data_IF_161285359246
#
_entry.id   IF_161285359246
#
_cell.length_a   1.000
_cell.length_b   1.000
_cell.length_c   1.000
_cell.angle_alpha   90.00
_cell.angle_beta   90.00
_cell.angle_gamma   90.00
#
_symmetry.space_group_name_H-M   'P 1'
#
loop_
_entity.id
_entity.type
_entity.pdbx_description
1 polymer ?
#
# COMPACT_ATOMS: atom_id res chain seq x y z
N UNK A 1 11.07 -3.70 -12.29
CA UNK A 1 11.38 -4.96 -11.67
C UNK A 1 10.90 -6.05 -12.51
N UNK A 2 12.26 -7.66 -12.64
CA UNK A 2 12.14 -8.41 -13.39
C UNK A 2 13.04 -9.15 -12.64
N UNK A 3 12.79 -10.19 -12.37
CA UNK A 3 13.37 -11.38 -12.08
C UNK A 3 13.42 -12.82 -11.93
N UNK A 4 14.22 -13.44 -12.68
CA UNK A 4 15.03 -14.37 -13.07
C UNK A 4 14.20 -15.56 -12.38
N UNK A 5 13.94 -16.71 -12.86
CA UNK A 5 14.12 -18.48 -11.96
C UNK A 5 15.43 -18.45 -10.97
N UNK A 6 16.50 -18.20 -11.31
CA UNK A 6 17.25 -18.68 -9.93
C UNK A 6 17.19 -17.38 -9.01
N UNK A 7 17.14 -16.21 -9.22
CA UNK A 7 16.38 -15.80 -8.21
C UNK A 7 15.08 -15.86 -7.60
N UNK A 8 14.09 -15.87 -8.27
CA UNK A 8 12.92 -16.42 -7.97
C UNK A 8 12.87 -17.68 -7.02
N UNK A 9 13.89 -18.84 -7.20
CA UNK A 9 13.79 -19.90 -6.98
C UNK A 9 15.06 -19.59 -5.45
N UNK A 10 15.79 -18.74 -5.15
CA UNK A 10 16.98 -18.45 -3.85
C UNK A 10 15.96 -17.67 -3.01
N UNK A 11 15.34 -18.77 -1.90
CA UNK A 11 14.42 -18.38 -1.01
C UNK A 11 14.63 -16.82 -0.51
N UNK A 12 15.95 -16.82 0.04
CA UNK A 12 16.49 -15.41 0.50
C UNK A 12 16.51 -14.42 -0.04
N UNK A 13 17.23 -14.80 -1.08
CA UNK A 13 16.68 -13.40 -2.10
C UNK A 13 15.66 -13.36 -2.49
N UNK A 14 14.74 -14.12 -3.01
CA UNK A 14 13.17 -13.70 -3.10
C UNK A 14 12.84 -13.43 -2.14
N UNK A 15 12.49 -13.67 -0.61
CA UNK A 15 12.04 -13.05 0.31
C UNK A 15 12.30 -11.39 0.47
N UNK A 16 13.76 -10.63 0.34
CA UNK A 16 14.08 -9.53 0.62
C UNK A 16 13.89 -8.57 -0.61
N UNK A 17 13.03 -9.20 -1.83
CA UNK A 17 12.30 -8.48 -2.84
C UNK A 17 10.87 -8.52 -3.05
N UNK A 18 11.02 -6.89 -2.41
CA UNK A 18 8.78 -6.50 -1.95
C UNK A 18 8.70 -5.91 -3.35
N UNK A 19 7.38 -6.08 -3.80
CA UNK A 19 6.50 -5.14 -4.60
C UNK A 19 5.14 -4.43 -3.60
N UNK A 20 4.83 -3.23 -4.28
CA UNK A 20 3.51 -2.27 -3.82
C UNK A 20 2.85 -2.52 -4.93
N UNK A 21 1.50 -2.34 -4.99
CA UNK A 21 0.60 -1.35 -5.53
C UNK A 21 -0.72 -0.55 -4.94
N UNK A 22 -0.58 0.05 -4.83
CA UNK A 22 -1.14 1.22 -4.34
C UNK A 22 -2.59 1.04 -5.05
N UNK A 23 -3.61 1.75 -4.40
CA UNK A 23 -4.87 1.93 -4.73
C UNK A 23 -5.38 3.73 -4.99
N UNK A 24 -4.38 4.44 -4.23
CA UNK A 24 -4.30 5.73 -4.08
C UNK A 24 -5.41 6.21 -3.11
N UNK A 25 -5.96 5.78 -2.26
CA UNK A 25 -6.58 6.29 -1.35
C UNK A 25 -5.82 5.60 -0.04
N UNK A 26 -5.00 5.21 0.17
CA UNK A 26 -3.80 4.72 0.81
C UNK A 26 -4.03 3.17 1.61
N UNK A 27 -5.41 2.44 0.68
CA UNK A 27 -4.99 1.26 0.80
C UNK A 27 -3.99 1.05 -0.19
N UNK A 28 -3.82 -0.34 -0.05
CA UNK A 28 -2.66 -0.88 -0.94
C UNK A 28 -2.48 -2.13 -1.10
N UNK A 29 -1.86 -2.97 -1.75
CA UNK A 29 -1.14 -4.73 -1.94
C UNK A 29 0.04 -4.85 -1.70
N UNK A 30 0.66 -5.31 -1.17
CA UNK A 30 2.29 -5.76 -0.97
C UNK A 30 2.57 -7.03 -0.47
N UNK A 31 3.50 -7.46 -0.81
CA UNK A 31 4.36 -8.85 -0.94
C UNK A 31 5.93 -8.85 -1.30
N UNK A 32 6.20 -10.24 -0.94
CA UNK A 32 7.68 -10.71 -1.43
C UNK A 32 7.52 -11.14 -2.72
N UNK A 33 8.90 -11.13 -3.69
CA UNK A 33 8.92 -12.24 -4.65
C UNK A 33 8.49 -13.61 -4.78
N UNK A 34 8.87 -13.99 -3.36
CA UNK A 34 8.37 -15.41 -2.88
C UNK A 34 6.81 -15.85 -2.64
N UNK A 35 6.50 -14.38 -2.72
CA UNK A 35 4.84 -15.05 -2.20
C UNK A 35 4.92 -14.61 -0.98
N UNK A 36 5.77 -15.13 -0.10
CA UNK A 36 5.36 -14.88 1.66
C UNK A 36 4.99 -13.81 2.01
N UNK A 37 4.25 -13.69 3.30
CA UNK A 37 4.50 -12.80 4.05
C UNK A 37 5.59 -12.82 5.15
N UNK A 38 6.71 -12.02 4.75
CA UNK A 38 8.06 -10.94 5.33
C UNK A 38 7.57 -9.99 6.73
N UNK A 39 6.52 -9.02 6.54
CA UNK A 39 6.20 -8.17 7.28
C UNK A 39 4.78 -8.46 7.88
N UNK A 40 4.48 -8.01 9.02
CA UNK A 40 2.66 -7.90 9.73
C UNK A 40 2.07 -6.89 8.10
N UNK A 41 2.92 -6.02 7.43
CA UNK A 41 2.47 -5.02 6.60
C UNK A 41 2.35 -5.62 5.13
N UNK A 42 2.77 -6.72 4.62
CA UNK A 42 2.08 -7.36 3.71
C UNK A 42 0.95 -8.07 3.58
N UNK A 43 -0.10 -7.79 2.44
CA UNK A 43 -1.52 -7.47 2.36
C UNK A 43 -2.15 -7.75 1.41
N UNK A 44 -2.94 -8.67 0.69
CA UNK A 44 -3.59 -8.82 -0.73
C UNK A 44 -4.74 -7.68 -0.57
N UNK A 45 -5.44 -7.34 0.52
CA UNK A 45 -6.46 -6.04 0.43
C UNK A 45 -6.35 -5.51 1.71
N UNK A 46 -5.48 -4.47 1.97
CA UNK A 46 -5.45 -3.36 2.95
C UNK A 46 -6.39 -2.48 2.51
N UNK A 47 -7.08 -1.45 3.54
CA UNK A 47 -8.42 -0.91 3.20
C UNK A 47 -7.84 0.54 4.07
N UNK A 48 -8.32 1.81 3.74
CA UNK A 48 -8.02 2.37 4.44
C UNK A 48 -9.61 3.01 4.68
N UNK A 49 -10.45 3.16 5.87
CA UNK A 49 -11.42 3.98 6.15
C UNK A 49 -11.98 4.91 6.09
N UNK A 50 -10.35 6.12 6.51
CA UNK A 50 -10.63 7.23 6.54
C UNK A 50 -9.90 7.81 5.26
N UNK A 51 -9.64 7.64 4.03
CA UNK A 51 -8.11 7.70 3.01
C UNK A 51 -7.47 8.80 3.59
N UNK A 52 -6.03 9.11 3.60
CA UNK A 52 -5.50 7.81 3.48
C UNK A 52 -5.34 7.10 5.00
N UNK A 53 -5.93 7.48 5.96
CA UNK A 53 -5.29 6.89 7.15
C UNK A 53 -6.86 5.56 7.64
N UNK A 54 -6.61 5.20 9.32
CA UNK A 54 -7.44 4.26 9.29
C UNK A 54 -7.60 3.27 8.61
N UNK A 55 -6.52 2.40 8.56
CA UNK A 55 -5.63 1.11 7.29
C UNK A 55 -6.28 0.26 8.46
N UNK A 56 -6.93 -1.22 7.70
CA UNK A 56 -7.09 -2.43 7.71
C UNK A 56 -6.67 -3.51 7.19
N UNK A 57 -5.96 -4.11 7.59
CA UNK A 57 -5.65 -5.65 6.60
C UNK A 57 -7.01 -6.37 7.29
N UNK A 58 -7.33 -6.38 5.66
CA UNK A 58 -8.90 -7.56 5.79
C UNK A 58 -8.40 -9.07 4.98
N UNK A 59 -7.79 -9.47 3.95
CA UNK A 59 -6.82 -10.38 3.73
C UNK A 59 -6.04 -10.33 3.39
N UNK A 60 -4.67 -11.09 3.95
CA UNK A 60 -3.63 -11.25 4.47
C UNK A 60 -2.67 -11.69 2.77
N UNK A 61 -3.49 -12.66 2.63
CA UNK A 61 -2.75 -13.42 1.63
C UNK A 61 -3.71 -14.56 0.94
N UNK A 62 -3.22 -15.27 -0.35
CA UNK A 62 -4.13 -16.48 -0.91
C UNK A 62 -3.05 -18.37 -1.04
N UNK A 63 -3.61 -18.73 -0.15
CA UNK A 63 -2.88 -20.05 -0.34
C UNK A 63 -3.82 -20.49 -2.13
N UNK A 64 -2.98 -21.12 -2.66
CA UNK A 64 -3.12 -21.36 -4.48
C UNK A 64 -1.91 -22.60 -4.21
N UNK A 65 -2.85 -23.59 -5.20
CA UNK A 65 -2.40 -24.67 -5.39
C UNK A 65 -3.16 -25.31 -7.12
N UNK A 66 -2.38 -26.28 -7.79
CA UNK A 66 -3.09 -26.48 -9.15
C UNK A 66 -2.79 -28.24 -8.99
N UNK A 67 -3.96 -28.63 -9.02
CA UNK A 67 -4.03 -29.88 -9.42
C UNK A 67 -3.82 -30.63 -10.91
N UNK A 68 -2.80 -31.42 -11.29
CA UNK A 68 -2.19 -31.89 -12.25
C UNK A 68 -2.38 -33.22 -12.42
N UNK A 69 -2.83 -34.09 -13.49
CA UNK A 69 -3.19 -35.67 -13.14
C UNK A 69 -3.00 -36.42 -11.73
N UNK A 70 -3.94 -35.78 -10.85
CA UNK A 70 -3.86 -35.97 -9.67
C UNK A 70 -2.63 -35.73 -8.85
N UNK A 71 -1.88 -34.95 -9.31
CA UNK A 71 -0.84 -34.43 -8.46
C UNK A 71 -1.03 -32.92 -7.60
N UNK A 72 -0.72 -32.54 -6.45
CA UNK A 72 -1.12 -30.82 -6.52
C UNK A 72 0.55 -30.61 -6.21
N UNK A 73 0.36 -29.40 -6.58
CA UNK A 73 1.49 -27.77 -6.98
C UNK A 73 1.21 -27.17 -6.34
N UNK A 74 2.06 -26.37 -5.61
CA UNK A 74 1.71 -25.02 -4.43
C UNK A 74 2.40 -24.05 -5.27
N UNK A 75 1.18 -22.82 -5.67
CA UNK A 75 1.93 -21.20 -5.94
C UNK A 75 2.11 -20.71 -4.86
N UNK A 76 1.87 -20.68 -3.96
CA UNK A 76 1.95 -19.81 -2.44
C UNK A 76 2.81 -20.19 -1.65
N UNK A 77 3.85 -19.55 -1.14
CA UNK A 77 4.84 -20.02 -0.29
C UNK A 77 4.32 -19.13 1.37
N UNK A 78 4.28 -19.78 2.57
CA UNK A 78 4.52 -19.04 3.37
C UNK A 78 5.59 -19.90 4.15
N UNK A 79 6.05 -18.91 5.91
CA UNK A 79 6.93 -19.23 6.84
C UNK A 79 5.76 -19.59 7.76
N UNK A 80 6.75 -20.76 8.83
CA UNK A 80 5.95 -21.36 9.89
C UNK A 80 7.50 -21.42 10.98
N UNK A 81 7.31 -21.77 12.22
CA UNK A 81 8.57 -22.22 12.90
C UNK A 81 9.06 -23.79 12.82
N UNK A 82 10.18 -23.35 12.00
CA UNK A 82 11.46 -24.19 11.43
C UNK A 82 10.76 -25.15 10.04
N UNK A 83 9.88 -24.50 9.34
CA UNK A 83 8.70 -25.25 8.15
C UNK A 83 8.48 -23.89 7.03
N UNK A 84 8.80 -24.70 5.71
CA UNK A 84 8.12 -23.61 4.56
C UNK A 84 7.26 -24.32 3.97
N UNK A 85 5.87 -23.91 4.14
CA UNK A 85 4.64 -24.90 3.44
C UNK A 85 3.44 -23.96 3.62
N UNK A 86 3.13 -23.29 1.89
CA UNK A 86 3.62 -24.43 0.90
C UNK A 86 5.19 -23.85 0.33
N UNK A 87 5.34 -24.30 -0.71
CA UNK A 87 6.81 -24.20 -0.89
C UNK A 87 6.40 -23.78 -2.88
N UNK A 88 5.70 -22.67 -3.15
CA UNK A 88 5.57 -22.27 -4.30
C UNK A 88 6.58 -21.75 -4.93
N UNK A 89 7.26 -20.78 -4.67
CA UNK A 89 8.84 -20.60 -4.74
C UNK A 89 9.29 -21.45 -5.42
N UNK A 90 9.72 -22.56 -5.33
CA UNK A 90 10.02 -23.66 -6.12
C UNK A 90 9.56 -23.86 -7.16
N UNK A 91 8.32 -23.53 -7.85
CA UNK A 91 7.61 -23.82 -9.21
C UNK A 91 8.04 -22.62 -9.91
N UNK A 92 8.13 -21.06 -9.73
CA UNK A 92 8.23 -19.88 -9.85
C UNK A 92 9.62 -19.70 -10.38
N UNK A 93 9.35 -19.46 -12.32
CA UNK A 93 10.09 -18.98 -12.81
C UNK A 93 10.77 -17.66 -13.55
N UNK A 94 9.62 -16.81 -12.93
CA UNK A 94 9.78 -15.72 -13.21
C UNK A 94 8.57 -14.33 -12.19
N UNK A 95 9.06 -13.49 -12.18
CA UNK A 95 8.72 -12.07 -11.57
C UNK A 95 8.49 -10.70 -12.49
N UNK A 96 7.69 -10.17 -12.92
CA UNK A 96 7.77 -8.75 -13.05
C UNK A 96 6.87 -7.58 -12.49
N UNK A 97 6.99 -6.89 -12.60
CA UNK A 97 6.39 -6.03 -11.88
C UNK A 97 5.15 -4.71 -13.09
N UNK A 98 5.82 -5.27 -14.22
CA UNK A 98 5.69 -4.56 -15.43
C UNK A 98 4.24 -5.97 -16.10
N UNK A 99 3.04 -4.76 -16.32
CA UNK A 99 2.49 -3.49 -16.04
C UNK A 99 2.46 -3.85 -14.13
N UNK A 100 2.15 -5.08 -13.76
CA UNK A 100 1.86 -4.99 -12.44
C UNK A 100 2.44 -6.69 -11.78
N UNK A 101 2.53 -6.41 -10.60
CA UNK A 101 3.41 -8.35 -10.06
C UNK A 101 2.62 -8.95 -11.21
N UNK A 102 3.19 -10.05 -11.34
CA UNK A 102 3.37 -11.34 -12.46
C UNK A 102 3.73 -11.90 -12.08
N UNK A 103 3.54 -13.44 -11.69
CA UNK A 103 4.79 -14.69 -11.18
C UNK A 103 4.39 -15.68 -12.29
N UNK A 104 5.37 -16.24 -13.18
CA UNK A 104 5.15 -17.41 -14.29
C UNK A 104 5.53 -18.50 -13.34
N UNK A 105 4.58 -19.20 -12.93
CA UNK A 105 5.45 -20.93 -12.62
C UNK A 105 5.12 -22.04 -13.57
N UNK A 106 6.15 -22.89 -13.32
CA UNK A 106 6.51 -24.03 -14.22
C UNK A 106 6.34 -25.30 -13.47
N UNK A 107 5.05 -26.04 -13.34
CA UNK A 107 4.50 -27.09 -12.54
C UNK A 107 4.28 -28.51 -13.55
N UNK A 108 5.83 -29.02 -13.60
CA UNK A 108 5.64 -30.13 -14.87
C UNK A 108 5.73 -29.93 -15.67
N UNK A 109 5.86 -28.31 -16.44
CA UNK A 109 5.59 -28.39 -18.25
C UNK A 109 4.15 -27.54 -18.06
N UNK A 110 3.53 -27.46 -17.12
CA UNK A 110 2.41 -26.46 -16.50
C UNK A 110 2.82 -25.03 -16.83
N UNK A 111 2.26 -24.34 -17.20
CA UNK A 111 2.91 -23.11 -17.04
C UNK A 111 1.29 -22.17 -16.49
N UNK A 112 1.64 -21.56 -15.40
CA UNK A 112 0.92 -20.68 -14.68
C UNK A 112 1.19 -19.17 -14.74
N UNK A 113 0.47 -18.22 -15.08
CA UNK A 113 0.88 -17.27 -14.96
C UNK A 113 -0.48 -16.45 -14.01
N UNK A 114 0.12 -15.95 -12.31
CA UNK A 114 -0.69 -15.29 -11.91
C UNK A 114 -0.48 -13.89 -11.58
N UNK A 115 -1.29 -12.91 -11.98
CA UNK A 115 -1.46 -11.58 -11.70
C UNK A 115 -2.13 -10.82 -10.62
N UNK A 116 -1.65 -9.33 -9.80
CA UNK A 116 -2.10 -8.88 -9.16
C UNK A 116 -2.39 -7.58 -9.10
N UNK A 117 -3.26 -6.81 -9.30
CA UNK A 117 -3.01 -5.28 -9.27
C UNK A 117 -4.12 -4.69 -9.23
N UNK A 118 -3.87 -3.89 -8.20
CA UNK A 118 -5.04 -2.35 -7.79
C UNK A 118 -5.56 -1.52 -8.65
N UNK A 119 -6.87 -1.13 -7.98
CA UNK A 119 -7.66 -0.18 -9.64
C UNK A 119 -7.30 0.94 -8.71
N UNK A 120 -6.99 1.95 -9.88
CA UNK A 120 -7.12 3.27 -9.11
C UNK A 120 -7.82 3.75 -8.57
N UNK A 121 -8.65 4.70 -7.44
CA UNK A 121 -9.31 5.11 -6.95
C UNK A 121 -10.38 3.97 -6.24
N UNK A 122 -10.38 2.89 -6.27
CA UNK A 122 -11.33 1.85 -6.17
C UNK A 122 -10.14 0.83 -4.47
N UNK A 123 -11.40 0.99 -3.66
CA UNK A 123 -10.98 -0.68 -2.23
C UNK A 123 -10.73 -1.80 -2.69
N UNK A 124 -10.54 -2.15 -3.85
CA UNK A 124 -10.05 -3.36 -4.61
C UNK A 124 -9.09 -3.79 -5.14
N UNK A 125 -8.65 -5.35 -4.92
CA UNK A 125 -7.58 -5.69 -5.62
C UNK A 125 -8.56 -6.97 -6.67
N UNK A 126 -7.36 -7.50 -7.78
CA UNK A 126 -7.86 -8.42 -8.54
C UNK A 126 -6.83 -9.08 -8.57
N UNK A 127 -7.29 -10.26 -8.54
CA UNK A 127 -6.36 -11.70 -8.99
C UNK A 127 -6.65 -12.09 -10.29
N UNK A 128 -5.84 -12.24 -10.97
CA UNK A 128 -6.28 -13.70 -12.16
C UNK A 128 -5.10 -14.61 -12.50
N UNK A 129 -5.57 -15.78 -12.81
CA UNK A 129 -4.51 -17.07 -13.01
C UNK A 129 -4.86 -17.38 -14.39
N UNK A 130 -3.64 -17.50 -14.96
CA UNK A 130 -4.23 -18.40 -16.71
C UNK A 130 -3.07 -19.14 -17.21
N UNK A 131 -3.46 -20.10 -17.61
CA UNK A 131 -2.77 -21.52 -18.57
C UNK A 131 -2.11 -21.04 -19.26
N UNK A 132 -0.78 -21.03 -19.47
CA UNK A 132 -0.06 -20.45 -20.31
C UNK A 132 1.16 -21.73 -21.00
N UNK A 133 1.35 -21.22 -22.40
CA UNK A 133 2.08 -22.30 -22.84
C UNK A 133 1.34 -23.31 -23.14
N UNK A 134 1.66 -24.58 -24.04
CA UNK A 134 1.21 -25.83 -24.75
C UNK A 134 0.28 -26.46 -24.47
N UNK A 135 0.03 -26.67 -23.26
CA UNK A 135 -1.18 -27.37 -22.40
C UNK A 135 -2.69 -27.26 -23.16
N UNK A 136 -3.26 -28.39 -23.66
CA UNK A 136 -4.56 -28.12 -23.89
C UNK A 136 -5.55 -29.04 -22.87
N UNK A 137 -4.78 -29.50 -21.76
CA UNK A 137 -5.81 -30.25 -20.97
C UNK A 137 -6.20 -29.21 -19.53
N UNK A 138 -7.44 -29.11 -19.80
CA UNK A 138 -7.80 -28.52 -18.05
C UNK A 138 -7.41 -28.72 -17.02
N UNK A 139 -6.71 -27.82 -15.93
CA UNK A 139 -6.26 -28.47 -14.51
C UNK A 139 -7.23 -27.71 -13.54
N UNK A 140 -7.09 -28.30 -12.45
CA UNK A 140 -7.87 -27.96 -11.60
C UNK A 140 -6.64 -26.44 -10.70
N UNK A 141 -7.47 -25.39 -10.72
CA UNK A 141 -7.24 -24.62 -9.67
C UNK A 141 -7.53 -24.47 -7.94
N UNK A 142 -6.62 -24.63 -7.45
CA UNK A 142 -7.52 -24.25 -5.53
C UNK A 142 -6.94 -23.22 -4.91
N UNK A 143 -7.88 -22.40 -5.04
CA UNK A 143 -7.32 -21.08 -4.11
C UNK A 143 -7.71 -20.35 -2.60
N UNK A 144 -7.37 -20.58 -1.50
CA UNK A 144 -7.45 -20.44 -0.16
C UNK A 144 -7.66 -19.16 0.28
N UNK A 145 -8.63 -18.04 0.66
CA UNK A 145 -8.13 -16.80 1.03
C UNK A 145 -7.90 -17.19 2.30
N UNK A 146 -6.65 -16.23 3.05
CA UNK A 146 -6.39 -16.03 4.23
C UNK A 146 -6.98 -14.89 4.76
N UNK A 147 -8.19 -14.70 5.65
CA UNK A 147 -8.85 -13.16 6.04
C UNK A 147 -8.63 -13.03 7.85
N UNK A 148 -8.59 -12.09 7.96
CA UNK A 148 -8.07 -11.32 9.02
C UNK A 148 -9.11 -10.13 9.69
N UNK A 149 -8.92 -9.06 9.30
CA UNK A 149 -9.61 -7.70 10.06
C UNK A 149 -8.87 -7.33 11.24
N UNK A 150 -7.53 -6.45 11.28
CA UNK A 150 -7.03 -5.89 12.18
C UNK A 150 -6.53 -4.78 11.88
N UNK A 151 -5.89 -3.61 12.25
CA UNK A 151 -4.95 -2.90 12.65
C UNK A 151 -3.65 -2.88 11.66
N UNK A 152 -2.97 -2.49 10.76
CA UNK A 152 -1.97 -2.73 9.86
C UNK A 152 -0.56 -2.34 10.45
N UNK A 153 -1.15 -1.71 11.99
CA UNK A 153 0.08 -1.50 13.02
C UNK A 153 0.24 -3.02 14.09
N UNK A 154 -0.88 -4.01 13.71
CA UNK A 154 -1.11 -4.92 14.72
C UNK A 154 -0.52 -6.44 14.06
N UNK A 155 -1.00 -7.53 15.04
CA UNK A 155 -0.88 -8.96 15.11
C UNK A 155 -2.00 -9.08 15.06
N UNK A 156 -2.52 -10.26 14.58
CA UNK A 156 -4.17 -11.20 14.53
C UNK A 156 -3.50 -12.37 15.05
N UNK A 157 -4.38 -12.79 16.05
CA UNK A 157 -4.63 -14.54 16.61
C UNK A 157 -5.97 -14.56 16.91
N UNK A 158 -6.02 -15.99 17.00
CA UNK A 158 -7.26 -16.84 16.93
C UNK A 158 -7.87 -16.27 18.47
N UNK A 159 -9.31 -15.90 17.95
CA UNK A 159 -10.19 -15.43 19.40
C UNK A 159 -11.83 -15.44 18.67
N UNK A 160 -12.11 -15.51 20.11
CA UNK A 160 -13.65 -15.96 20.21
C UNK A 160 -14.85 -14.30 19.28
N UNK A 161 -14.13 -13.76 19.43
CA UNK A 161 -14.94 -12.36 18.62
C UNK A 161 -15.11 -12.50 16.77
N UNK A 162 -14.20 -13.40 16.31
CA UNK A 162 -14.39 -13.76 14.68
C UNK A 162 -15.67 -14.44 14.38
N UNK A 163 -16.20 -14.00 13.59
CA UNK A 163 -17.55 -14.71 12.95
C UNK A 163 -17.08 -15.43 11.40
N UNK A 164 -17.29 -17.06 12.39
CA UNK A 164 -17.08 -17.84 11.22
C UNK A 164 -18.46 -18.25 10.42
N UNK A 165 -19.53 -17.70 10.62
CA UNK A 165 -20.70 -18.31 9.85
C UNK A 165 -21.33 -16.77 9.27
N UNK A 166 -20.80 -15.72 9.62
CA UNK A 166 -21.30 -14.62 8.81
C UNK A 166 -20.78 -15.06 7.55
N UNK A 167 -20.77 -15.61 6.41
CA UNK A 167 -20.68 -15.64 5.02
C UNK A 167 -21.90 -15.98 4.42
N UNK A 168 -22.04 -15.03 3.21
CA UNK A 168 -23.36 -14.86 2.10
C UNK A 168 -22.50 -15.42 1.16
N UNK A 169 -22.87 -16.68 0.23
CA UNK A 169 -22.65 -17.51 -0.97
C UNK A 169 -23.75 -17.52 -2.04
N UNK A 170 -23.67 -16.43 -2.86
CA UNK A 170 -24.12 -16.45 -4.09
C UNK A 170 -23.44 -16.91 -5.36
N UNK A 171 -24.23 -17.32 -6.61
CA UNK A 171 -23.17 -17.47 -7.79
C UNK A 171 -22.54 -16.70 -7.62
N UNK A 172 -21.34 -16.28 -8.32
CA UNK A 172 -19.74 -15.61 -8.64
C UNK A 172 -19.26 -14.92 -7.65
N UNK A 173 -20.02 -14.80 -6.07
CA UNK A 173 -19.49 -13.74 -4.99
C UNK A 173 -20.01 -14.27 -4.02
N UNK A 174 -18.76 -14.33 -3.15
CA UNK A 174 -18.67 -14.78 -1.48
C UNK A 174 -18.72 -13.52 -0.69
N UNK A 175 -19.46 -13.05 0.34
CA UNK A 175 -19.29 -11.93 1.29
C UNK A 175 -18.77 -12.60 2.67
N UNK A 176 -17.66 -12.35 2.68
CA UNK A 176 -17.29 -12.04 4.55
C UNK A 176 -17.23 -11.24 5.33
N UNK A 177 -17.77 -11.45 6.36
CA UNK A 177 -17.73 -10.41 7.42
C UNK A 177 -17.19 -10.96 8.76
N UNK A 178 -16.16 -10.94 9.09
CA UNK A 178 -15.14 -11.53 10.04
C UNK A 178 -15.47 -10.91 11.25
N UNK A 179 -15.74 -9.68 11.39
CA UNK A 179 -15.77 -8.74 12.61
C UNK A 179 -17.07 -7.71 12.33
N UNK A 180 -18.19 -7.59 12.80
CA UNK A 180 -19.28 -6.74 13.19
C UNK A 180 -18.84 -5.23 12.82
N UNK A 181 -17.77 -4.75 13.83
CA UNK A 181 -17.40 -3.42 13.17
C UNK A 181 -16.52 -3.15 12.01
N UNK A 182 -15.77 -3.69 11.19
CA UNK A 182 -15.53 -3.43 9.89
C UNK A 182 -16.18 -3.64 8.95
N UNK A 183 -15.98 -3.64 7.84
CA UNK A 183 -16.73 -3.69 6.52
C UNK A 183 -16.08 -5.50 5.74
N UNK A 184 -17.48 -6.01 5.62
CA UNK A 184 -17.71 -6.98 4.72
C UNK A 184 -16.57 -7.51 3.66
N UNK A 185 -15.73 -7.95 3.43
CA UNK A 185 -14.68 -8.66 2.36
C UNK A 185 -15.59 -9.15 1.50
N UNK A 186 -16.12 -8.75 0.14
CA UNK A 186 -16.39 -9.31 -1.10
C UNK A 186 -15.29 -9.83 -1.97
N UNK A 187 -15.95 -10.93 -2.62
CA UNK A 187 -14.88 -11.99 -3.49
C UNK A 187 -15.85 -12.25 -4.28
N UNK A 188 -15.42 -11.41 -5.62
CA UNK A 188 -16.43 -12.08 -7.12
C UNK A 188 -15.33 -12.95 -7.71
N UNK A 189 -15.84 -13.90 -8.17
CA UNK A 189 -14.94 -15.01 -8.43
C UNK A 189 -15.77 -15.82 -9.68
N UNK A 190 -15.35 -16.54 -10.44
CA UNK A 190 -15.41 -17.26 -11.59
C UNK A 190 -15.83 -18.23 -11.65
N UNK A 191 -15.55 -19.22 -10.55
CA UNK A 191 -15.65 -20.28 -10.59
C UNK A 191 -16.52 -21.21 -9.17
N UNK A 192 -16.10 -21.59 -8.37
CA UNK A 192 -16.89 -22.06 -7.26
C UNK A 192 -16.43 -22.01 -6.09
N UNK A 193 -17.25 -21.97 -5.18
CA UNK A 193 -16.72 -21.86 -3.51
C UNK A 193 -17.41 -22.68 -2.71
N UNK A 194 -16.56 -23.45 -1.70
CA UNK A 194 -16.92 -24.19 -0.95
C UNK A 194 -16.34 -23.84 0.63
N UNK A 195 -17.45 -23.40 1.33
CA UNK A 195 -17.37 -22.83 2.78
C UNK A 195 -16.66 -24.24 3.62
N UNK A 196 -15.33 -23.92 4.14
CA UNK A 196 -14.55 -24.94 4.81
C UNK A 196 -13.95 -23.68 5.34
N UNK A 197 -14.21 -23.06 6.84
CA UNK A 197 -13.44 -22.70 7.74
C UNK A 197 -12.33 -23.13 8.49
N UNK A 198 -11.15 -22.54 8.40
CA UNK A 198 -10.01 -23.18 8.87
C UNK A 198 -9.23 -21.65 9.89
N UNK A 199 -8.24 -21.96 10.51
CA UNK A 199 -7.38 -21.97 11.01
C UNK A 199 -5.77 -22.20 11.23
N UNK A 200 -5.23 -21.11 10.16
CA UNK A 200 -3.73 -21.12 10.24
C UNK A 200 -2.88 -20.45 11.43
N UNK A 201 -2.33 -21.35 12.11
CA UNK A 201 -1.21 -20.89 13.18
C UNK A 201 0.34 -20.67 12.87
N UNK A 202 0.50 -19.45 13.62
CA UNK A 202 1.64 -19.08 14.04
C UNK A 202 2.87 -19.21 12.46
N UNK A 203 2.00 -18.61 11.63
CA UNK A 203 2.47 -17.68 10.46
C UNK A 203 4.20 -16.68 10.73
N UNK A 204 5.10 -16.95 10.37
CA UNK A 204 6.37 -15.79 10.62
C UNK A 204 6.58 -15.00 9.63
N UNK A 205 6.63 -13.48 10.35
CA UNK A 205 7.05 -12.50 9.26
C UNK A 205 8.88 -12.43 10.21
N UNK A 206 9.80 -12.90 9.27
CA UNK A 206 10.62 -12.91 9.70
C UNK A 206 11.63 -11.45 9.98
N UNK A 207 10.87 -10.37 8.71
CA UNK A 207 11.45 -9.36 8.73
C UNK A 207 11.23 -7.99 9.88
N UNK A 208 9.83 -8.85 10.31
CA UNK A 208 9.39 -7.82 11.79
C UNK A 208 10.59 -8.50 13.02
N UNK A 209 10.69 -9.85 13.14
CA UNK A 209 11.42 -10.41 14.35
C UNK A 209 12.78 -10.02 14.32
N UNK A 210 13.38 -9.82 12.94
CA UNK A 210 14.84 -8.51 13.14
C UNK A 210 14.43 -7.57 13.06
N UNK A 211 13.22 -6.63 13.71
CA UNK A 211 13.22 -5.42 14.04
C UNK A 211 12.77 -5.41 15.70
N UNK A 212 12.84 -6.98 16.18
CA UNK A 212 12.14 -6.92 17.69
C UNK A 212 10.59 -6.94 17.80
N UNK A 213 10.11 -6.51 16.50
CA UNK A 213 8.70 -6.41 16.39
C UNK A 213 7.58 -7.71 16.71
N UNK A 214 6.27 -8.00 16.88
CA UNK A 214 5.64 -8.84 16.55
C UNK A 214 5.87 -9.74 15.80
N UNK A 215 5.89 -10.69 15.13
CA UNK A 215 6.03 -11.60 14.00
C UNK A 215 5.51 -12.75 13.90
N UNK A 216 4.70 -13.20 14.72
CA UNK A 216 4.09 -13.88 14.36
C UNK A 216 2.42 -14.06 14.76
N UNK A 217 1.49 -14.36 13.35
CA UNK A 217 0.23 -14.00 13.34
C UNK A 217 -0.61 -15.49 13.17
N UNK A 218 -2.19 -15.62 13.64
CA UNK A 218 -2.92 -16.70 13.56
C UNK A 218 -3.49 -15.84 12.14
N UNK A 219 -3.94 -16.72 11.18
CA UNK A 219 -4.87 -16.29 10.24
C UNK A 219 -6.03 -17.46 10.15
N UNK A 220 -6.87 -16.82 9.48
CA UNK A 220 -8.70 -17.34 9.63
C UNK A 220 -8.73 -17.68 7.92
N UNK A 221 -9.30 -18.87 7.68
CA UNK A 221 -9.54 -19.00 5.90
C UNK A 221 -11.15 -19.55 5.95
N UNK A 222 -12.10 -18.81 5.43
CA UNK A 222 -13.34 -18.85 5.54
C UNK A 222 -13.46 -20.18 4.58
N UNK A 223 -12.92 -20.40 3.81
CA UNK A 223 -13.18 -21.49 2.03
C UNK A 223 -12.32 -21.47 1.36
N UNK A 224 -12.87 -22.25 0.32
CA UNK A 224 -11.52 -22.24 -0.98
C UNK A 224 -12.38 -22.27 -1.90
N UNK A 225 -12.10 -20.98 -2.94
CA UNK A 225 -12.31 -21.35 -4.67
C UNK A 225 -11.64 -21.90 -5.40
N UNK A 226 -12.80 -22.88 -6.12
CA UNK A 226 -12.45 -23.77 -7.12
C UNK A 226 -12.42 -23.92 -8.48
N UNK A 227 -11.22 -23.68 -9.27
CA UNK A 227 -11.77 -23.13 -10.91
C UNK A 227 -11.15 -24.20 -12.05
N UNK A 228 -11.66 -24.31 -12.78
CA UNK A 228 -10.83 -25.37 -13.87
C UNK A 228 -10.26 -24.21 -14.97
N UNK A 229 -9.19 -24.01 -14.72
CA UNK A 229 -8.07 -23.45 -15.47
C UNK A 229 -8.49 -24.03 -17.32
N UNK A 230 -8.45 -22.94 -18.15
CA UNK A 230 -8.74 -23.41 -19.55
C UNK A 230 -7.89 -22.02 -20.07
N UNK A 231 -6.99 -22.77 -21.65
CA UNK A 231 -6.20 -21.81 -22.40
C UNK A 231 -6.98 -20.77 -22.67
N UNK A 232 -6.43 -19.52 -22.87
CA UNK A 232 -7.80 -18.46 -23.42
C UNK A 232 -8.31 -18.15 -22.38
N UNK A 233 -8.84 -18.94 -20.96
CA UNK A 233 -9.69 -18.42 -19.66
C UNK A 233 -8.61 -18.11 -18.58
N UNK A 234 -9.07 -16.97 -18.43
CA UNK A 234 -8.98 -16.44 -16.86
C UNK A 234 -9.64 -17.15 -15.86
N UNK A 235 -8.69 -17.73 -14.56
CA UNK A 235 -9.51 -17.92 -13.20
C UNK A 235 -9.09 -16.03 -12.65
N UNK A 236 -10.95 -15.83 -12.10
CA UNK A 236 -10.79 -14.49 -11.67
C UNK A 236 -10.95 -14.35 -10.15
N UNK A 237 -10.08 -13.39 -9.48
CA UNK A 237 -10.79 -13.49 -8.01
C UNK A 237 -10.68 -12.23 -7.75
N UNK A 238 -11.64 -11.07 -7.49
CA UNK A 238 -11.62 -9.94 -7.04
C UNK A 238 -12.18 -9.70 -5.69
N UNK A 239 -11.81 -8.91 -4.72
CA UNK A 239 -11.44 -8.84 -3.40
C UNK A 239 -12.12 -7.47 -2.95
N UNK A 240 -12.83 -6.70 -2.50
CA UNK A 240 -13.15 -5.58 -2.00
C UNK A 240 -14.06 -5.77 -1.07
N UNK A 241 -13.88 -3.89 -0.23
CA UNK A 241 -15.27 -3.90 0.66
C UNK A 241 -16.54 -2.85 -0.11
N UNK A 242 -16.01 -2.50 -1.14
CA UNK A 242 -17.45 -1.55 -1.98
C UNK A 242 -18.29 -2.39 -2.16
N UNK A 243 -19.58 -1.52 -1.89
CA UNK A 243 -21.17 -2.08 -2.06
C UNK A 243 -21.28 -1.85 -3.72
N UNK A 244 -21.14 -3.76 -4.04
CA UNK A 244 -20.92 -3.12 -5.71
C UNK A 244 -22.13 -4.42 -6.09
N UNK A 245 -22.90 -4.74 -7.01
CA UNK A 245 -23.31 -5.51 -7.10
C UNK A 245 -22.32 -6.97 -8.40
N UNK A 246 -21.97 -6.23 -9.09
CA UNK A 246 -21.26 -7.15 -9.95
C UNK A 246 -19.55 -6.44 -10.60
N UNK A 247 -18.76 -7.09 -10.76
CA UNK A 247 -17.08 -6.40 -11.30
C UNK A 247 -17.00 -7.38 -13.08
N UNK A 248 -17.20 -6.13 -13.61
CA UNK A 248 -16.53 -6.41 -15.27
C UNK A 248 -14.85 -6.44 -15.08
N UNK A 249 -14.28 -7.85 -14.75
CA UNK A 249 -12.99 -8.00 -15.00
C UNK A 249 -12.24 -7.31 -15.53
N UNK A 250 -12.26 -7.93 -16.80
CA UNK A 250 -11.82 -7.48 -18.09
C UNK A 250 -12.04 -5.73 -18.23
N UNK A 251 -12.88 -4.78 -18.54
CA UNK A 251 -13.29 -3.48 -17.86
C UNK A 251 -11.78 -3.10 -17.10
N UNK A 252 -11.98 -3.32 -16.27
CA UNK A 252 -10.98 -3.08 -14.86
C UNK A 252 -9.36 -3.50 -15.24
N UNK A 253 -9.25 -4.28 -15.81
CA UNK A 253 -8.09 -5.08 -16.15
C UNK A 253 -7.72 -4.36 -17.49
N UNK A 254 -8.21 -3.96 -18.55
CA UNK A 254 -8.33 -2.21 -19.77
C UNK A 254 -7.59 -1.03 -19.24
N UNK A 255 -8.95 -0.83 -18.65
CA UNK A 255 -9.05 0.53 -17.72
C UNK A 255 -7.76 0.58 -16.82
N UNK A 256 -7.15 0.24 -16.34
CA UNK A 256 -6.07 -0.07 -15.58
C UNK A 256 -4.06 -0.42 -16.70
N UNK A 257 -4.95 -1.21 -17.27
CA UNK A 257 -3.43 -0.80 -18.46
C UNK A 257 -3.54 0.46 -19.24
N UNK A 258 -4.75 0.72 -19.80
CA UNK A 258 -4.72 2.29 -20.47
C UNK A 258 -4.05 3.16 -19.78
N UNK A 259 -4.26 3.40 -18.30
CA UNK A 259 -4.42 4.21 -17.45
C UNK A 259 -2.40 4.31 -17.06
N UNK A 260 -2.08 3.04 -16.65
CA UNK A 260 -0.68 2.90 -16.86
C UNK A 260 0.31 3.27 -18.03
N UNK A 261 -0.03 2.94 -19.21
CA UNK A 261 0.29 2.95 -20.68
C UNK A 261 0.41 4.51 -20.73
N UNK A 262 -0.88 5.25 -20.46
CA UNK A 262 -1.19 6.55 -20.63
C UNK A 262 -0.03 7.48 -19.89
N UNK A 263 -0.19 6.90 -18.31
CA UNK A 263 1.20 7.73 -17.86
C UNK A 263 2.47 7.47 -18.45
N UNK A 264 2.67 6.43 -18.41
CA UNK A 264 4.43 6.66 -19.23
C UNK A 264 4.34 7.04 -20.50
N UNK A 265 3.52 6.67 -21.57
CA UNK A 265 3.63 7.77 -22.20
C UNK A 265 3.53 9.51 -22.19
N UNK A 266 3.27 9.79 -21.36
CA UNK A 266 3.11 11.13 -20.70
C UNK A 266 4.33 11.73 -19.84
N UNK A 267 4.88 9.92 -19.35
CA UNK A 267 6.77 11.13 -19.23
C UNK A 267 7.66 12.11 -20.24
N UNK A 268 7.86 13.28 -20.02
CA UNK A 268 8.32 14.02 -21.11
C UNK A 268 9.66 13.63 -21.02
N UNK A 269 10.22 12.45 -20.78
CA UNK A 269 11.71 12.48 -20.47
C UNK A 269 11.98 10.92 -21.31
N UNK A 270 12.67 10.60 -22.41
CA UNK A 270 13.59 9.37 -23.16
C UNK A 270 14.43 8.85 -21.65
N UNK A 271 15.00 9.15 -20.90
CA UNK A 271 15.83 8.66 -19.70
C UNK A 271 15.27 7.31 -19.18
N UNK A 272 15.82 6.64 -18.84
CA UNK A 272 15.06 5.53 -18.21
C UNK A 272 14.58 5.77 -17.03
N UNK A 273 15.28 6.26 -16.61
CA UNK A 273 15.57 6.03 -15.07
C UNK A 273 14.84 7.51 -14.72
N UNK A 274 14.38 8.20 -14.91
CA UNK A 274 13.75 9.26 -14.86
C UNK A 274 12.20 8.78 -15.35
N UNK A 275 12.09 8.43 -16.27
CA UNK A 275 10.64 7.52 -16.62
C UNK A 275 9.92 6.69 -15.89
N UNK A 276 10.89 5.87 -15.15
CA UNK A 276 10.46 4.98 -13.94
C UNK A 276 10.28 5.51 -12.71
N UNK A 277 10.52 6.60 -12.32
CA UNK A 277 10.61 7.46 -11.33
C UNK A 277 9.49 8.30 -11.49
N UNK A 278 8.78 8.84 -12.52
CA UNK A 278 7.42 9.81 -13.13
C UNK A 278 6.41 8.65 -12.86
N UNK A 279 6.33 7.48 -13.05
CA UNK A 279 5.39 6.62 -12.69
C UNK A 279 5.68 6.35 -11.30
N UNK A 280 6.32 5.92 -10.56
CA UNK A 280 6.63 5.79 -9.27
C UNK A 280 6.35 6.69 -8.77
N UNK A 281 6.38 8.19 -8.71
CA UNK A 281 5.76 9.34 -7.91
C UNK A 281 3.87 9.03 -7.86
N UNK A 282 2.81 8.57 -8.97
CA UNK A 282 1.98 7.79 -8.80
C UNK A 282 1.41 7.50 -7.57
N UNK A 283 2.32 6.84 -7.06
CA UNK A 283 2.11 5.57 -5.79
C UNK A 283 1.74 6.62 -4.08
N UNK A 284 2.07 7.29 -4.38
CA UNK A 284 2.63 8.58 -3.19
C UNK A 284 1.33 9.13 -3.06
N UNK A 285 0.77 9.70 -4.12
CA UNK A 285 -0.28 10.48 -4.09
C UNK A 285 -1.75 10.03 -3.76
N UNK A 286 -2.19 10.44 -2.77
CA UNK A 286 -3.47 9.74 -2.00
C UNK A 286 -5.01 10.61 -1.89
N UNK A 287 -6.07 10.08 -2.31
CA UNK A 287 -6.90 11.08 -1.59
C UNK A 287 -7.13 11.75 -0.32
N UNK A 288 -7.86 12.68 0.43
CA UNK A 288 -8.49 12.93 1.53
C UNK A 288 -9.31 13.45 2.03
N UNK A 289 -10.34 13.11 2.11
CA UNK A 289 -11.68 13.97 1.76
C UNK A 289 -12.28 13.69 0.17
N UNK A 290 -12.19 15.01 0.12
CA UNK A 290 -12.36 15.75 -1.53
C UNK A 290 -11.24 16.40 -2.00
N UNK A 291 -9.73 16.27 -1.07
CA UNK A 291 -8.73 16.60 -1.93
C UNK A 291 -7.36 15.71 -2.05
N UNK A 292 -6.80 16.09 -2.29
CA UNK A 292 -5.53 15.11 -2.61
C UNK A 292 -4.10 15.40 -1.91
N UNK A 293 -3.57 14.34 -1.05
CA UNK A 293 -2.23 14.41 0.06
C UNK A 293 -1.37 14.03 -1.20
N UNK A 294 -0.11 13.67 -0.06
CA UNK A 294 1.24 13.09 -0.38
C UNK A 294 1.26 12.44 0.67
N UNK A 295 1.32 10.67 0.73
CA UNK A 295 1.67 9.40 1.72
C UNK A 295 3.22 9.78 1.90
N UNK A 296 3.80 9.86 3.30
CA UNK A 296 5.01 9.74 3.38
C UNK A 296 5.95 8.43 2.63
N UNK A 297 5.30 7.55 3.00
CA UNK A 297 6.31 6.21 2.51
C UNK A 297 5.12 4.80 3.32
N UNK A 298 4.89 4.16 2.46
CA UNK A 298 4.36 2.80 2.55
C UNK A 298 5.53 1.76 3.25
N UNK A 299 5.33 0.89 4.23
CA UNK A 299 3.78 0.83 4.23
C UNK A 299 3.21 1.70 5.96
N UNK A 300 4.44 2.29 6.34
CA UNK A 300 4.52 2.86 8.03
C UNK A 300 3.18 3.98 7.69
N UNK A 301 3.86 4.67 6.86
CA UNK A 301 3.34 6.08 7.10
C UNK A 301 2.00 6.46 6.36
N UNK A 302 1.35 7.53 7.16
CA UNK A 302 0.30 9.15 6.35
C UNK A 302 0.79 10.17 5.70
N UNK A 303 0.28 11.09 5.53
CA UNK A 303 1.17 12.47 5.49
C UNK A 303 1.65 12.90 6.64
N UNK A 304 3.30 13.05 5.78
CA UNK A 304 3.75 14.00 7.56
C UNK A 304 3.83 15.48 6.19
N UNK A 305 4.14 16.36 7.09
CA UNK A 305 4.60 17.74 6.37
C UNK A 305 5.60 17.83 6.01
N UNK A 306 6.51 17.72 6.93
CA UNK A 306 8.48 17.82 6.30
C UNK A 306 8.51 16.75 5.02
N UNK A 307 8.50 15.39 4.92
CA UNK A 307 8.29 14.57 3.52
C UNK A 307 7.39 15.27 2.48
N UNK A 308 6.41 15.17 3.04
CA UNK A 308 5.14 16.21 1.88
C UNK A 308 5.79 17.55 1.16
N UNK A 309 6.69 18.15 2.01
CA UNK A 309 6.97 19.81 1.44
C UNK A 309 8.18 19.76 0.75
N UNK A 310 9.42 18.71 1.15
CA UNK A 310 10.16 18.41 0.46
C UNK A 310 9.79 17.59 -0.86
N UNK A 311 8.92 16.17 -0.89
CA UNK A 311 8.20 16.00 -2.00
C UNK A 311 8.19 16.55 -3.61
N UNK A 312 7.26 17.71 -2.67
CA UNK A 312 6.00 17.90 -3.22
C UNK A 312 6.53 18.80 -4.84
N UNK A 313 7.66 19.53 -4.86
CA UNK A 313 8.47 19.46 -5.89
C UNK A 313 8.35 18.63 -7.43
N UNK A 314 9.06 17.24 -7.04
CA UNK A 314 9.19 16.02 -7.70
C UNK A 314 7.96 15.47 -7.88
N UNK A 315 7.49 15.62 -7.50
CA UNK A 315 5.79 14.42 -7.38
C UNK A 315 4.69 15.91 -8.11
N UNK A 316 4.77 17.07 -8.11
CA UNK A 316 3.45 17.69 -8.38
C UNK A 316 4.05 19.20 -9.35
N UNK A 317 5.43 19.26 -8.91
CA UNK A 317 5.85 20.69 -9.61
C UNK A 317 6.16 20.25 -11.19
N UNK A 318 7.08 19.22 -10.81
CA UNK A 318 7.70 19.19 -12.26
C UNK A 318 7.14 18.12 -12.92
N UNK A 319 5.66 17.38 -12.59
CA UNK A 319 5.02 16.31 -13.58
C UNK A 319 3.92 16.72 -13.95
N UNK A 320 3.57 18.14 -13.56
CA UNK A 320 2.52 19.22 -13.69
C UNK A 320 1.34 19.52 -13.08
N UNK A 321 1.37 18.74 -11.98
CA UNK A 321 0.13 17.82 -11.09
C UNK A 321 -0.17 19.14 -9.99
N UNK A 322 -0.46 20.69 -10.67
CA UNK A 322 -0.33 21.89 -9.59
C UNK A 322 -1.66 21.96 -9.13
N UNK A 323 -2.58 21.53 -9.44
CA UNK A 323 -4.06 21.46 -8.47
C UNK A 323 -3.56 20.41 -7.49
N UNK A 324 -3.48 19.44 -7.52
CA UNK A 324 -2.35 18.17 -5.89
C UNK A 324 -1.64 19.23 -5.41
N UNK A 325 -0.91 20.14 -6.01
CA UNK A 325 0.10 20.91 -4.68
C UNK A 325 -0.69 22.00 -4.39
N UNK A 326 -1.37 22.65 -4.78
CA UNK A 326 -1.86 23.94 -4.05
C UNK A 326 -3.12 22.82 -3.06
N UNK A 327 -3.44 22.38 -3.53
CA UNK A 327 -5.08 21.49 -2.06
C UNK A 327 -3.89 20.66 -0.97
N UNK A 328 -2.88 20.33 -0.98
CA UNK A 328 -1.88 20.10 -0.57
C UNK A 328 -1.38 21.03 0.43
N UNK A 329 -1.23 22.35 -0.03
CA UNK A 329 -0.56 23.42 0.34
C UNK A 329 -1.90 24.30 1.32
N UNK A 330 -2.88 24.49 0.76
CA UNK A 330 -3.77 24.88 1.44
C UNK A 330 -4.64 24.17 2.51
N UNK A 331 -4.54 22.65 2.45
CA UNK A 331 -4.54 21.80 3.52
C UNK A 331 -3.97 22.12 4.66
N UNK A 332 -2.78 22.71 4.28
CA UNK A 332 -1.78 22.04 5.99
C UNK A 332 -1.69 24.00 6.13
N UNK A 333 -1.70 24.97 5.50
CA UNK A 333 -1.95 26.13 5.76
C UNK A 333 -3.18 26.38 6.77
N UNK A 334 -4.52 25.77 6.75
CA UNK A 334 -5.52 25.94 7.67
C UNK A 334 -5.41 25.10 9.00
N UNK A 335 -4.24 24.23 8.80
CA UNK A 335 -3.87 23.94 10.11
C UNK A 335 -2.74 24.55 11.08
N UNK A 336 -2.01 25.61 10.73
CA UNK A 336 -0.95 26.45 10.93
C UNK A 336 -1.53 26.79 12.37
N UNK A 337 -0.66 26.29 13.47
CA UNK A 337 -0.86 27.03 14.97
C UNK A 337 0.61 27.30 15.37
N UNK A 338 0.42 28.60 16.10
CA UNK A 338 1.20 29.06 17.06
C UNK A 338 2.65 29.37 16.20
N UNK A 339 2.32 29.73 14.75
CA UNK A 339 3.59 29.44 13.58
C UNK A 339 4.14 28.19 12.89
N UNK A 340 3.77 27.40 13.53
CA UNK A 340 4.13 25.75 13.09
C UNK A 340 2.93 25.69 12.09
N UNK A 341 3.11 24.37 11.14
CA UNK A 341 2.72 23.73 10.39
C UNK A 341 2.70 22.33 11.09
N UNK A 342 1.82 21.09 11.03
CA UNK A 342 1.90 20.09 11.61
C UNK A 342 3.45 19.49 11.05
N UNK A 343 3.97 18.75 12.03
CA UNK A 343 4.66 17.44 11.62
C UNK A 343 3.77 15.94 11.00
N UNK A 344 3.33 15.57 11.88
CA UNK A 344 2.22 14.51 11.34
C UNK A 344 1.06 14.57 11.67
N UNK A 345 -0.26 13.94 10.23
CA UNK A 345 -1.61 14.32 10.57
C UNK A 345 -1.78 12.96 11.21
N UNK A 346 -2.36 12.42 12.40
CA UNK A 346 -2.52 11.26 13.69
C UNK A 346 -3.49 10.23 12.34
N UNK A 347 -3.72 8.50 12.32
CA UNK A 347 -4.58 8.05 11.88
C UNK A 347 -5.79 8.35 12.33
N UNK A 348 -6.15 8.56 13.76
CA UNK A 348 -7.58 8.60 14.58
C UNK A 348 -8.13 9.86 15.76
N UNK A 349 -8.92 10.59 15.28
CA UNK A 349 -9.43 11.26 16.40
C UNK A 349 -8.53 12.57 16.85
N UNK A 350 -7.04 11.86 16.60
CA UNK A 350 -6.08 13.05 17.79
C UNK A 350 -5.92 14.23 16.93
N UNK A 351 -5.27 15.01 18.01
CA UNK A 351 -4.83 16.87 17.00
C UNK A 351 -3.62 16.27 16.69
N UNK A 352 -3.63 17.39 15.16
CA UNK A 352 -1.80 17.06 14.59
C UNK A 352 -0.83 17.39 15.77
N UNK A 353 0.28 17.18 15.36
CA UNK A 353 1.47 16.76 16.33
C UNK A 353 2.52 17.97 15.36
N UNK A 354 2.83 18.74 16.41
CA UNK A 354 3.61 20.41 15.98
C UNK A 354 5.03 20.05 16.61
N UNK A 355 5.92 18.95 16.74
CA UNK A 355 7.27 18.31 17.12
C UNK A 355 8.05 18.81 16.06
N UNK A 356 7.97 19.95 15.17
CA UNK A 356 8.67 20.42 14.14
C UNK A 356 9.68 21.72 13.82
N UNK A 357 10.94 21.44 14.11
CA UNK A 357 11.32 22.87 13.50
C UNK A 357 11.57 23.34 12.16
N UNK A 358 11.56 22.74 11.24
CA UNK A 358 12.49 22.61 9.84
C UNK A 358 10.69 22.23 8.78
N UNK A 359 9.28 22.07 9.38
CA UNK A 359 8.83 21.75 8.43
C UNK A 359 8.27 22.80 7.82
N UNK A 360 7.96 24.19 8.68
CA UNK A 360 7.38 24.79 8.55
C UNK A 360 8.36 25.93 7.23
N UNK A 361 9.33 25.55 7.17
CA UNK A 361 10.51 26.26 6.57
C UNK A 361 9.81 25.69 5.12
N UNK A 362 10.06 24.22 4.83
CA UNK A 362 9.95 23.20 3.83
C UNK A 362 8.40 23.73 3.14
N UNK A 363 7.70 23.82 4.34
CA UNK A 363 6.38 24.67 3.29
C UNK A 363 6.17 25.83 3.02
N UNK A 364 7.19 26.87 3.57
CA UNK A 364 7.53 28.41 2.80
C UNK A 364 8.13 27.97 1.26
N UNK A 365 9.37 27.27 1.39
CA UNK A 365 9.92 27.03 0.32
C UNK A 365 9.02 26.52 -0.92
N UNK A 366 8.26 24.89 -0.20
CA UNK A 366 7.25 24.59 -1.25
C UNK A 366 6.07 25.41 -2.17
N UNK A 367 5.78 26.64 -0.87
CA UNK A 367 4.59 28.03 -1.78
C UNK A 367 5.51 28.39 -2.92
N UNK A 368 6.72 28.93 -2.70
CA UNK A 368 7.70 29.74 -3.79
C UNK A 368 7.98 29.08 -4.88
N UNK A 369 8.55 27.52 -4.62
CA UNK A 369 8.03 26.32 -5.67
C UNK A 369 6.54 26.62 -6.36
N UNK A 370 5.68 26.04 -6.01
CA UNK A 370 4.65 26.76 -6.33
C UNK A 370 4.30 27.88 -7.16
N UNK A 371 4.51 28.75 -6.82
CA UNK A 371 4.17 29.84 -7.20
C UNK A 371 6.10 29.84 -8.27
N UNK A 372 7.01 29.87 -8.49
CA UNK A 372 7.77 29.50 -9.28
C UNK A 372 6.98 29.19 -10.67
N UNK A 373 6.68 27.95 -10.65
CA UNK A 373 6.09 27.31 -11.45
C UNK A 373 4.58 27.35 -12.00
N UNK A 374 3.86 27.51 -11.38
CA UNK A 374 2.50 27.90 -11.46
C UNK A 374 1.93 29.55 -12.37
N UNK A 375 2.54 30.59 -11.43
CA UNK A 375 2.87 31.63 -11.80
C UNK A 375 1.06 32.39 -11.01
N UNK A 376 0.91 31.80 -10.21
CA UNK A 376 -0.44 31.93 -9.60
C UNK A 376 -0.40 33.03 -8.56
N UNK A 377 -0.21 33.87 -8.61
CA UNK A 377 0.28 35.01 -7.56
C UNK A 377 -0.86 35.06 -6.65
N UNK A 378 -2.42 35.33 -7.24
CA UNK A 378 -3.75 35.28 -6.68
C UNK A 378 -3.95 34.28 -5.69
N UNK A 379 -3.87 33.14 -5.37
CA UNK A 379 -3.86 31.98 -5.08
C UNK A 379 -3.11 32.40 -4.07
N UNK A 380 -1.69 31.93 -4.13
CA UNK A 380 -0.73 32.45 -2.87
C UNK A 380 -0.97 33.43 -2.43
N UNK A 381 -0.91 34.74 -3.02
CA UNK A 381 -1.37 36.04 -2.13
C UNK A 381 -2.74 36.15 -0.98
N UNK A 382 -3.84 35.40 -1.76
CA UNK A 382 -5.05 35.36 -0.83
C UNK A 382 -4.84 34.32 0.58
N UNK A 383 -4.25 32.94 0.05
CA UNK A 383 -4.10 31.81 0.81
C UNK A 383 -2.87 31.32 1.94
N UNK A 384 -1.96 31.21 0.85
CA UNK A 384 -0.65 31.20 1.24
C UNK A 384 -0.20 31.94 1.70
N UNK A 385 0.21 33.01 1.44
CA UNK A 385 0.99 34.27 2.18
C UNK A 385 0.46 34.77 3.52
N UNK A 386 -0.56 34.86 3.84
CA UNK A 386 -1.29 34.96 5.23
C UNK A 386 -0.73 33.96 6.23
N UNK A 387 -0.48 32.24 5.66
CA UNK A 387 -0.29 31.33 6.23
C UNK A 387 1.57 32.19 6.78
N UNK A 388 2.16 31.94 5.62
CA UNK A 388 3.62 32.48 5.38
C UNK A 388 4.16 33.08 6.70
N UNK A 389 3.14 34.38 6.90
CA UNK A 389 2.89 35.99 7.83
C UNK A 389 3.18 35.35 9.00
N UNK A 390 2.10 34.53 9.05
CA UNK A 390 1.94 33.38 10.87
C UNK A 390 3.35 33.10 11.15
N UNK A 391 3.61 32.17 10.31
CA UNK A 391 4.72 31.52 10.59
C UNK A 391 6.36 32.10 10.91
N UNK A 392 6.22 33.17 10.06
CA UNK A 392 7.69 33.75 9.97
C UNK A 392 7.47 34.94 11.48
N UNK A 393 6.04 35.39 12.10
CA UNK A 393 5.96 36.10 13.06
C UNK A 393 6.33 35.13 14.27
N UNK A 394 5.75 34.04 13.97
CA UNK A 394 5.67 32.89 15.14
C UNK A 394 7.18 32.40 15.35
N UNK A 395 7.96 32.60 14.15
CA UNK A 395 9.65 32.09 14.47
C UNK A 395 10.15 33.89 14.83
N UNK A 396 9.84 34.72 14.69
CA UNK A 396 10.08 36.27 15.33
C UNK A 396 9.78 35.97 16.73
N UNK A 397 8.61 35.58 17.08
CA UNK A 397 8.17 36.01 18.46
C UNK A 397 8.59 35.00 19.86
N UNK A 398 8.62 33.51 18.82
CA UNK A 398 8.66 32.56 19.69
C UNK A 398 7.52 31.11 19.21
N UNK A 399 7.64 30.27 19.38
CA UNK A 399 6.92 28.88 19.30
C UNK A 399 6.77 28.17 19.98
N UNK A 400 6.62 27.02 19.99
CA UNK A 400 7.05 25.67 20.51
C UNK A 400 7.88 25.13 21.17
N UNK A 401 8.29 24.60 21.77
CA UNK A 401 9.77 23.81 21.72
C UNK A 401 11.02 25.10 21.57
N UNK A 402 10.46 26.27 22.45
CA UNK A 402 11.41 27.46 22.54
C UNK A 402 12.36 27.92 21.36
N UNK A 403 11.42 27.51 19.59
CA UNK A 403 12.17 27.45 18.49
C UNK A 403 11.50 29.16 18.33
N UNK A 404 12.43 30.13 18.04
CA UNK A 404 12.45 31.96 18.45
C UNK A 404 13.97 32.41 17.31
N UNK A 405 13.55 33.38 17.34
CA UNK A 405 14.67 34.35 16.33
C UNK A 405 15.62 34.83 16.96
N UNK A 406 17.23 34.21 17.36
CA UNK A 406 17.81 35.16 17.96
C UNK A 406 18.58 36.72 17.91
N UNK A 407 19.06 37.35 18.67
CA UNK A 407 19.59 38.56 18.53
C UNK A 407 20.26 38.94 16.85
N UNK A 408 20.94 37.77 16.13
CA UNK A 408 22.00 37.73 15.16
C UNK A 408 20.46 37.46 13.82
N UNK A 409 19.71 37.73 14.26
CA UNK A 409 18.50 36.76 13.23
C UNK A 409 18.64 35.28 12.55
N UNK A 410 19.32 34.23 13.44
CA UNK A 410 19.07 33.03 12.99
C UNK A 410 17.91 32.45 14.24
N UNK A 411 17.37 31.32 13.56
CA UNK A 411 16.82 30.89 14.42
C UNK A 411 17.16 29.61 14.91
N UNK A 412 16.78 29.77 16.19
CA UNK A 412 17.18 28.63 17.30
C UNK A 412 15.75 27.92 18.13
N UNK A 413 15.89 27.09 18.45
CA UNK A 413 15.70 26.34 18.96
C UNK A 413 15.49 24.72 19.42
N UNK A 414 14.02 24.59 20.57
CA UNK A 414 15.07 22.96 20.89
C UNK A 414 14.72 23.20 22.14
N UNK A 415 14.36 21.63 22.99
CA UNK A 415 14.06 21.71 24.53
C UNK A 415 14.79 20.25 24.71
N UNK A 416 15.46 19.68 26.03
CA UNK A 416 15.65 18.55 26.41
C UNK A 416 14.69 17.65 26.28
N UNK A 417 15.35 16.49 25.41
CA UNK A 417 14.82 15.54 25.24
C UNK A 417 13.67 15.66 23.91
N UNK A 418 13.61 16.75 23.24
CA UNK A 418 13.12 17.04 22.23
C UNK A 418 13.75 16.47 20.79
N UNK A 419 13.06 16.01 19.38
CA UNK A 419 13.99 15.72 18.18
C UNK A 419 13.02 16.60 17.32
N UNK A 420 13.80 17.63 17.15
CA UNK A 420 12.66 18.76 16.29
C UNK A 420 13.22 18.59 14.40
N UNK A 421 14.52 18.34 14.15
CA UNK A 421 14.82 18.27 12.87
C UNK A 421 14.52 17.23 12.31
N UNK A 422 14.37 16.76 11.04
CA UNK A 422 14.48 15.65 10.06
C UNK A 422 15.15 14.26 10.39
N UNK A 423 16.76 14.74 11.45
CA UNK A 423 17.50 13.37 12.28
C UNK A 423 16.70 13.24 13.33
N UNK A 424 14.93 12.95 13.69
CA UNK A 424 14.45 12.72 14.95
C UNK A 424 14.70 11.16 15.19
N UNK A 425 15.67 10.31 14.87
CA UNK A 425 15.88 9.41 15.83
C UNK A 425 16.14 9.40 17.43
N UNK A 426 15.50 8.83 17.98
CA UNK A 426 15.02 8.48 19.58
C UNK A 426 15.50 7.08 20.11
N UNK A 427 16.19 6.93 21.32
CA UNK A 427 16.64 5.86 21.94
C UNK A 427 16.62 6.03 23.07
N UNK A 428 14.94 5.43 23.79
CA UNK A 428 14.93 6.09 25.23
C UNK A 428 14.35 7.11 25.51
N UNK A 429 15.33 7.77 26.22
CA UNK A 429 15.31 9.58 26.50
C UNK A 429 16.24 9.90 25.49
N UNK A 430 17.32 9.59 24.58
CA UNK A 430 18.54 10.35 24.08
C UNK A 430 18.13 10.28 22.61
N UNK A 431 18.19 11.31 22.33
CA UNK A 431 18.36 11.89 20.92
C UNK A 431 19.46 11.52 20.38
N UNK A 432 19.46 10.96 19.27
CA UNK A 432 20.73 10.71 18.75
C UNK A 432 21.36 11.54 17.53
#
# INVERSE_FOLDING_TARGET
MKIDKEECRNLDRALGLEWLETNGRGGFSSGTVAGANTRRYHALLLTARKPPSERFVLVNHLEAWIDIEGQSYPLSTNLYPNAIHPEGYKQCTGFTTDPWPTWTYDCHGTVVQQEVFCVRDRDLVTIRWMLVGKTKKAITLRVRPMVSGRDYHATHHVNDSLSTTATTVTDGLVSWRPYSGLPSVQAFQNGGYRHDPTWFRAVQFPAEQQRGLDFEEDWWSPGECTYQLNRGVAATLVLTTESIDSVDVAALTEGERKRRTGLQAASPTTDPLAGELWCAGEAYLSTRGSRQTVIAGYPWFTDWGRDTFISLPGLCLVTGRWEIAWQTIESFAAHISQGMVPNRFPDIGEQPEYNTIDASLWFIHAIERYLAYSKDEARVRAVAWPAVKHIIDGYRQGTRYSIHMDEDGLIAGGVPGAQLTWMDAKVGDWVV
#
